data_IF_155655818554
#
_entry.id   IF_155655818554
#
_cell.length_a   1.000
_cell.length_b   1.000
_cell.length_c   1.000
_cell.angle_alpha   90.00
_cell.angle_beta   90.00
_cell.angle_gamma   90.00
#
_symmetry.space_group_name_H-M   'P 1'
#
loop_
_entity.id
_entity.type
_entity.pdbx_description
1 polymer ?
#
# COMPACT_ATOMS: atom_id res chain seq x y z
N UNK A 1 -47.44 -5.08 1.19
CA UNK A 1 -47.03 -4.90 -0.12
C UNK A 1 -45.51 -4.40 -0.33
N UNK A 2 -44.44 -5.51 -0.51
CA UNK A 2 -43.15 -5.24 -0.14
C UNK A 2 -42.73 -4.25 -1.66
N UNK A 3 -41.49 -3.55 -1.73
CA UNK A 3 -40.37 -3.46 -2.48
C UNK A 3 -39.66 -1.99 -2.57
N UNK A 4 -38.69 -1.61 -2.59
CA UNK A 4 -37.55 -2.17 -2.67
C UNK A 4 -36.64 -1.32 -1.82
N UNK A 5 -35.98 -1.85 -1.19
CA UNK A 5 -34.15 -1.03 -0.56
C UNK A 5 -33.09 -1.90 -1.36
N UNK A 6 -32.95 -0.27 -2.15
CA UNK A 6 -31.54 -0.22 -2.91
C UNK A 6 -30.15 -0.60 -2.03
N UNK A 7 -29.53 -2.08 -2.56
CA UNK A 7 -28.21 -2.55 -1.24
C UNK A 7 -27.41 -1.95 -2.26
N UNK A 8 -27.03 -0.96 -0.74
CA UNK A 8 -25.29 -0.41 -1.35
C UNK A 8 -24.28 -1.92 -1.07
N UNK A 9 -23.04 -1.78 -1.91
CA UNK A 9 -22.64 -3.06 -2.31
C UNK A 9 -21.51 -3.05 -0.73
N UNK A 10 -21.73 -4.53 -0.13
CA UNK A 10 -21.14 -4.48 1.03
C UNK A 10 -19.95 -5.11 1.23
N UNK A 11 -18.84 -4.08 0.73
CA UNK A 11 -17.37 -4.12 0.84
C UNK A 11 -17.02 -4.03 2.47
N UNK A 12 -16.52 -5.22 2.67
CA UNK A 12 -15.89 -5.64 4.46
C UNK A 12 -14.63 -4.55 4.63
N UNK A 13 -15.08 -3.42 5.02
CA UNK A 13 -13.83 -2.19 4.75
C UNK A 13 -13.66 -2.33 6.41
N UNK A 14 -12.81 -3.47 6.91
CA UNK A 14 -11.98 -3.27 8.54
C UNK A 14 -10.56 -2.17 7.36
N UNK A 15 -10.34 -1.11 7.77
CA UNK A 15 -9.32 -0.51 7.67
C UNK A 15 -7.85 -1.24 8.08
N UNK A 16 -6.86 -1.95 7.04
CA UNK A 16 -6.00 -2.21 7.23
C UNK A 16 -5.00 -1.22 7.27
N UNK A 17 -3.66 -1.25 8.48
CA UNK A 17 -2.58 -0.76 8.55
C UNK A 17 -1.37 -1.58 8.08
N UNK A 18 -0.90 -1.50 7.06
CA UNK A 18 0.35 -2.44 6.78
C UNK A 18 1.70 -1.43 6.80
N UNK A 19 2.76 -1.71 7.26
CA UNK A 19 4.00 -1.10 7.24
C UNK A 19 4.87 -2.35 6.30
N UNK A 20 5.99 -1.65 5.77
CA UNK A 20 6.42 -2.35 4.31
C UNK A 20 7.81 -1.57 4.21
N UNK A 21 8.70 -2.01 3.62
CA UNK A 21 10.08 -1.76 3.63
C UNK A 21 10.01 -2.09 1.60
N UNK A 22 10.28 -0.71 0.99
CA UNK A 22 9.95 -0.63 -0.44
C UNK A 22 11.46 -0.56 -0.77
N UNK A 23 12.61 -1.37 -1.77
CA UNK A 23 13.33 -1.16 -2.46
C UNK A 23 13.54 -1.13 -3.70
N UNK A 24 13.55 0.14 -4.41
CA UNK A 24 13.41 0.94 -5.80
C UNK A 24 15.11 0.74 -6.23
N UNK A 25 15.19 -0.56 -7.39
CA UNK A 25 16.12 -0.22 -8.09
C UNK A 25 16.50 0.93 -8.81
N UNK A 26 17.40 1.73 -9.24
CA UNK A 26 17.98 2.60 -9.73
C UNK A 26 17.11 3.00 -11.17
N UNK A 27 16.95 2.18 -11.89
CA UNK A 27 15.68 2.30 -12.98
C UNK A 27 14.54 2.89 -12.59
N UNK A 28 13.99 3.09 -10.97
CA UNK A 28 12.65 3.11 -10.81
C UNK A 28 12.44 4.10 -10.05
N UNK A 29 13.53 4.38 -8.96
CA UNK A 29 13.61 5.67 -8.89
C UNK A 29 12.52 6.80 -9.32
N UNK A 30 13.10 7.17 -10.71
CA UNK A 30 12.59 8.23 -11.39
C UNK A 30 10.62 8.15 -11.84
N UNK A 31 10.19 7.09 -10.96
CA UNK A 31 9.12 6.56 -11.37
C UNK A 31 8.05 7.17 -10.37
N UNK A 32 6.92 8.02 -10.58
CA UNK A 32 6.15 8.49 -10.05
C UNK A 32 5.08 7.26 -9.09
N UNK A 33 5.64 6.00 -8.63
CA UNK A 33 5.22 4.69 -8.30
C UNK A 33 4.44 5.15 -7.03
N UNK A 34 4.50 5.66 -6.19
CA UNK A 34 4.05 5.66 -4.56
C UNK A 34 2.38 6.74 -4.89
N UNK A 35 2.73 7.73 -5.98
CA UNK A 35 1.87 8.72 -6.18
C UNK A 35 0.64 7.86 -7.06
N UNK A 36 1.14 6.68 -8.09
CA UNK A 36 0.38 6.09 -8.60
C UNK A 36 -0.73 4.92 -8.19
N UNK A 37 0.51 4.17 -6.76
CA UNK A 37 -0.53 3.80 -5.90
C UNK A 37 -1.68 4.03 -5.16
N UNK A 38 -1.25 5.34 -4.80
CA UNK A 38 -2.60 6.03 -4.29
C UNK A 38 -4.04 6.71 -5.21
N UNK A 39 -3.26 6.96 -6.55
CA UNK A 39 -4.57 7.20 -7.09
C UNK A 39 -5.23 6.02 -8.56
N UNK A 40 -4.39 4.82 -8.21
CA UNK A 40 -4.64 3.90 -8.23
C UNK A 40 -5.93 2.48 -7.56
N UNK A 41 -5.48 2.73 -6.08
CA UNK A 41 -6.16 2.20 -5.04
C UNK A 41 -6.63 2.94 -4.37
N UNK A 42 -7.59 2.29 -3.52
CA UNK A 42 -8.25 3.81 -2.29
C UNK A 42 -7.32 3.18 -1.27
N UNK A 43 -5.86 4.08 -0.98
CA UNK A 43 -5.32 3.23 -0.12
C UNK A 43 -4.40 4.73 0.48
N UNK A 44 -4.33 5.48 1.22
CA UNK A 44 -3.43 6.38 2.19
C UNK A 44 -2.20 5.79 2.33
N UNK A 45 -1.01 6.37 1.97
CA UNK A 45 0.00 6.26 1.86
C UNK A 45 0.92 7.11 2.69
N UNK A 46 1.30 7.06 4.03
CA UNK A 46 2.08 6.87 4.83
C UNK A 46 3.60 6.87 4.58
N UNK A 47 4.11 8.02 4.70
CA UNK A 47 5.90 7.46 4.73
C UNK A 47 6.63 7.71 6.23
N UNK A 48 6.91 6.65 6.48
CA UNK A 48 7.52 6.52 8.26
C UNK A 48 8.76 6.85 8.12
N UNK A 49 10.05 6.34 6.81
CA UNK A 49 11.44 6.81 6.69
C UNK A 49 11.44 6.48 5.51
N UNK A 50 12.24 7.15 4.39
CA UNK A 50 13.02 7.17 3.14
C UNK A 50 14.39 7.31 2.87
N UNK A 51 14.99 6.57 2.49
CA UNK A 51 16.34 7.06 1.96
C UNK A 51 16.43 6.77 0.40
N UNK A 52 16.54 7.95 -0.57
CA UNK A 52 16.38 7.50 -1.70
C UNK A 52 18.03 8.40 -1.75
N UNK A 53 19.20 7.43 -2.64
CA UNK A 53 20.43 7.76 -3.49
C UNK A 53 19.43 7.43 -4.82
N UNK A 54 20.82 7.72 -6.04
CA UNK A 54 21.39 7.49 -7.28
C UNK A 54 20.89 6.09 -7.62
N UNK A 55 21.86 4.94 -6.49
CA UNK A 55 21.83 3.53 -6.82
C UNK A 55 20.31 2.88 -5.95
N UNK A 56 20.06 3.10 -5.00
CA UNK A 56 19.07 2.74 -4.37
C UNK A 56 18.01 3.90 -3.83
N UNK A 57 16.81 3.34 -4.10
CA UNK A 57 15.71 3.74 -3.23
C UNK A 57 15.11 2.81 -2.10
N UNK A 58 15.24 3.10 -0.78
CA UNK A 58 14.41 2.48 0.37
C UNK A 58 13.70 3.26 1.18
N UNK A 59 12.14 2.98 1.13
CA UNK A 59 10.88 3.84 1.51
C UNK A 59 10.05 2.56 2.70
N UNK A 60 10.28 2.73 4.03
CA UNK A 60 9.22 2.27 5.11
C UNK A 60 7.71 3.16 4.65
N UNK A 61 7.21 2.63 3.79
CA UNK A 61 5.87 2.77 3.69
C UNK A 61 4.54 2.35 4.56
N UNK A 62 3.90 2.84 5.21
CA UNK A 62 2.76 2.58 6.04
C UNK A 62 1.61 2.92 4.97
N UNK A 63 0.84 1.46 4.76
CA UNK A 63 -0.47 1.77 3.77
C UNK A 63 -1.34 1.54 4.72
N UNK A 64 -2.43 2.28 4.52
CA UNK A 64 -3.62 2.25 5.09
C UNK A 64 -5.04 2.20 4.51
N UNK A 65 -5.78 1.87 4.50
CA UNK A 65 -6.86 1.36 3.76
C UNK A 65 -7.89 -0.33 3.62
N UNK A 66 -8.35 -0.12 3.14
CA UNK A 66 -9.37 -1.52 3.05
C UNK A 66 -8.15 -2.91 2.33
N UNK A 67 -8.18 -4.14 3.13
CA UNK A 67 -7.71 -5.00 3.11
C UNK A 67 -7.40 -5.38 1.76
N UNK A 68 -8.24 -5.30 1.02
CA UNK A 68 -8.06 -5.46 -0.09
C UNK A 68 -7.46 -5.10 -1.09
N UNK A 69 -7.88 -3.60 -1.26
CA UNK A 69 -6.64 -2.78 -2.05
C UNK A 69 -5.50 -2.27 -1.04
N UNK A 70 -4.82 -2.66 -0.46
CA UNK A 70 -3.75 -2.60 0.33
C UNK A 70 -3.07 -4.23 -0.16
N UNK A 71 -3.65 -4.85 -0.46
CA UNK A 71 -3.38 -6.04 -1.19
C UNK A 71 -2.82 -6.34 -2.87
N UNK A 72 -4.11 -5.60 -3.10
CA UNK A 72 -3.81 -5.01 -4.63
C UNK A 72 -2.45 -4.27 -4.97
N UNK A 73 -2.45 -3.14 -4.12
CA UNK A 73 -1.26 -2.49 -4.45
C UNK A 73 0.36 -2.74 -3.57
N UNK A 74 -0.04 -3.32 -2.87
CA UNK A 74 1.36 -4.73 -2.88
C UNK A 74 1.66 -5.64 -4.00
N UNK A 75 0.97 -6.42 -4.64
CA UNK A 75 1.16 -6.88 -6.00
C UNK A 75 1.57 -5.93 -7.13
N UNK A 76 0.71 -4.97 -7.33
CA UNK A 76 1.02 -4.03 -8.09
C UNK A 76 2.15 -3.47 -7.81
N UNK A 77 3.26 -3.02 -6.93
CA UNK A 77 4.44 -2.91 -6.33
C UNK A 77 5.53 -3.67 -6.84
N UNK A 78 5.00 -5.06 -6.19
CA UNK A 78 6.05 -6.36 -6.90
C UNK A 78 5.80 -6.31 -8.61
N UNK A 79 4.90 -6.14 -8.96
CA UNK A 79 4.60 -6.59 -10.56
C UNK A 79 5.51 -5.09 -11.39
N UNK A 80 5.52 -3.80 -11.01
CA UNK A 80 6.61 -3.26 -11.73
C UNK A 80 7.78 -3.30 -11.14
N UNK A 81 8.39 -4.22 -10.19
CA UNK A 81 10.22 -4.37 -9.75
C UNK A 81 10.63 -3.95 -8.36
N UNK A 82 9.82 -3.25 -8.03
CA UNK A 82 9.71 -2.90 -6.17
C UNK A 82 10.01 -4.35 -5.62
N UNK A 83 10.72 -3.74 -5.07
CA UNK A 83 10.84 -5.49 -3.63
C UNK A 83 10.42 -4.84 -2.48
N UNK A 84 9.28 -5.58 -2.35
CA UNK A 84 8.48 -5.22 -1.01
C UNK A 84 8.68 -6.28 -0.16
N UNK A 85 9.11 -6.05 1.13
CA UNK A 85 8.78 -6.75 2.56
C UNK A 85 8.59 -6.09 3.65
N UNK A 86 7.57 -6.72 4.05
CA UNK A 86 6.29 -6.67 5.35
C UNK A 86 7.69 -5.91 6.24
N UNK A 87 7.02 -5.05 7.09
CA UNK A 87 7.67 -5.10 8.28
C UNK A 87 7.04 -6.08 9.51
N UNK A 88 7.34 -7.19 9.99
CA UNK A 88 7.19 -7.24 11.29
C UNK A 88 7.15 -6.68 12.28
N UNK A 89 6.14 -6.19 12.05
CA UNK A 89 5.38 -5.75 13.49
C UNK A 89 5.29 -6.48 14.77
N UNK A 90 5.73 -7.18 15.69
CA UNK A 90 6.04 -7.89 17.09
C UNK A 90 4.78 -6.85 17.42
N UNK A 91 3.57 -6.92 17.20
CA UNK A 91 2.40 -6.32 18.07
C UNK A 91 2.95 -6.99 19.58
N UNK A 92 3.41 -5.99 20.16
CA UNK A 92 3.29 -6.25 21.95
C UNK A 92 2.00 -5.36 22.16
N UNK A 93 0.60 -5.94 21.89
CA UNK A 93 -0.79 -5.30 22.77
C UNK A 93 -0.43 -5.50 24.40
N UNK A 94 0.13 -4.51 24.71
CA UNK A 94 -0.33 -4.42 26.19
C UNK A 94 -1.81 -4.07 26.40
#
# INVERSE_FOLDING_TARGET
>A
MATKKKSKPTTQSSPQQTRLWLMYPPKLIKKPLLWEVGRKFKVVTNIRQASVTDEIGIVCLELDGPRAEVKAAIKWLVKHGVSVEPVEISVVES
#
